data_IF_297096032336
#
_entry.id   IF_297096032336
#
_cell.length_a   1.000
_cell.length_b   1.000
_cell.length_c   1.000
_cell.angle_alpha   90.00
_cell.angle_beta   90.00
_cell.angle_gamma   90.00
#
_symmetry.space_group_name_H-M   'P 1'
#
loop_
_entity.id
_entity.type
_entity.pdbx_description
1 polymer ?
#
# COMPACT_ATOMS: atom_id res chain seq x y z
N UNK A 1 -19.29 11.24 -25.04
CA UNK A 1 -18.38 10.12 -24.64
C UNK A 1 -17.06 11.28 -24.96
N UNK A 2 -16.25 11.01 -23.31
CA UNK A 2 -15.06 11.58 -23.56
C UNK A 2 -14.07 10.87 -24.43
N UNK A 3 -12.73 11.18 -24.81
CA UNK A 3 -11.81 10.50 -25.60
C UNK A 3 -11.08 9.76 -24.50
N UNK A 4 -10.58 8.40 -24.39
CA UNK A 4 -10.01 8.19 -23.52
C UNK A 4 -8.37 8.20 -23.57
N UNK A 5 -8.11 8.49 -21.90
CA UNK A 5 -6.76 9.05 -21.70
C UNK A 5 -5.90 7.87 -21.20
N UNK A 6 -4.58 7.27 -22.09
CA UNK A 6 -3.98 5.94 -21.22
C UNK A 6 -2.91 6.85 -20.75
N UNK A 7 -2.46 5.98 -19.39
CA UNK A 7 -1.14 6.21 -19.29
C UNK A 7 -0.25 4.92 -19.00
N UNK A 8 0.92 5.12 -18.87
CA UNK A 8 1.75 3.92 -19.17
C UNK A 8 2.89 4.02 -17.55
N UNK A 9 2.49 3.36 -17.00
CA UNK A 9 3.15 3.33 -15.73
C UNK A 9 4.26 2.16 -15.55
N UNK A 10 4.31 1.53 -16.85
CA UNK A 10 5.39 0.59 -16.68
C UNK A 10 6.95 1.75 -17.50
N UNK A 11 7.95 0.55 -17.51
CA UNK A 11 9.35 0.74 -18.34
C UNK A 11 8.98 -0.05 -19.18
N UNK A 12 8.18 -0.28 -19.85
CA UNK A 12 8.28 -0.80 -21.03
C UNK A 12 7.56 -0.16 -21.85
N UNK A 13 7.84 0.23 -23.29
CA UNK A 13 7.19 1.01 -24.15
C UNK A 13 6.12 0.06 -24.44
N UNK A 14 4.49 0.70 -24.50
CA UNK A 14 3.26 0.14 -25.07
C UNK A 14 2.68 0.85 -25.99
N UNK A 15 1.87 0.28 -27.03
CA UNK A 15 1.73 0.40 -27.97
C UNK A 15 0.23 0.02 -28.00
N UNK A 16 -1.31 0.91 -28.29
CA UNK A 16 -2.61 0.09 -28.42
C UNK A 16 -2.48 0.22 -30.16
N UNK A 17 -2.69 -0.99 -30.51
CA UNK A 17 -2.89 -1.45 -31.63
C UNK A 17 -4.32 -1.77 -32.54
N UNK A 18 -5.35 -1.72 -31.37
CA UNK A 18 -6.80 -2.39 -31.56
C UNK A 18 -7.58 -2.13 -30.71
N UNK A 19 -8.70 -1.29 -30.78
CA UNK A 19 -10.04 -1.36 -30.13
C UNK A 19 -11.10 -2.24 -30.81
N UNK A 20 -11.77 -2.69 -29.95
CA UNK A 20 -13.07 -3.41 -30.66
C UNK A 20 -14.35 -2.57 -29.56
N UNK A 21 -15.60 -2.61 -30.33
CA UNK A 21 -16.73 -2.52 -29.28
C UNK A 21 -17.48 -3.19 -29.28
N UNK A 22 -18.20 -3.84 -27.97
CA UNK A 22 -19.32 -4.78 -27.79
C UNK A 22 -20.24 -4.32 -27.17
N UNK A 23 -21.55 -4.76 -27.23
CA UNK A 23 -22.45 -4.72 -26.03
C UNK A 23 -22.49 -5.00 -24.80
N UNK A 24 -22.50 -3.74 -23.36
CA UNK A 24 -22.21 -5.14 -22.31
C UNK A 24 -23.60 -5.38 -21.89
N UNK A 25 -23.11 -6.35 -21.31
CA UNK A 25 -24.04 -7.17 -20.51
C UNK A 25 -23.86 -7.34 -18.87
N UNK A 26 -25.23 -6.91 -18.11
CA UNK A 26 -24.40 -6.42 -16.46
C UNK A 26 -25.13 -8.51 -16.35
N UNK A 27 -23.86 -8.74 -15.46
CA UNK A 27 -24.16 -10.22 -14.67
C UNK A 27 -24.30 -10.16 -13.25
N UNK A 28 -25.16 -10.51 -12.92
CA UNK A 28 -24.87 -11.02 -11.26
C UNK A 28 -23.92 -11.79 -11.00
N UNK A 29 -23.08 -11.02 -10.26
CA UNK A 29 -21.94 -11.63 -9.06
C UNK A 29 -22.95 -12.61 -7.75
N UNK A 30 -23.14 -13.70 -7.91
CA UNK A 30 -23.44 -14.62 -7.12
C UNK A 30 -22.15 -14.95 -5.87
N UNK A 31 -22.26 -14.28 -4.41
CA UNK A 31 -22.34 -15.10 -3.59
C UNK A 31 -23.13 -14.42 -2.24
N UNK A 32 -24.41 -15.42 -1.84
CA UNK A 32 -25.09 -15.18 -0.46
C UNK A 32 -24.19 -15.66 0.19
N UNK A 33 -23.51 -15.76 1.63
CA UNK A 33 -23.22 -15.60 3.22
C UNK A 33 -24.14 -15.95 3.81
N UNK A 34 -25.51 -16.79 3.52
CA UNK A 34 -26.54 -16.91 4.70
C UNK A 34 -25.74 -17.80 5.28
N UNK A 35 -25.00 -17.45 6.44
CA UNK A 35 -25.46 -18.61 8.09
C UNK A 35 -25.09 -17.59 8.72
N UNK A 36 -25.01 -16.43 9.51
CA UNK A 36 -24.78 -16.36 11.26
C UNK A 36 -26.45 -15.80 11.45
N UNK A 37 -26.99 -16.70 12.72
CA UNK A 37 -27.72 -16.97 13.10
C UNK A 37 -27.31 -16.22 14.53
N UNK A 38 -28.22 -14.80 14.72
CA UNK A 38 -28.46 -14.43 15.75
C UNK A 38 -28.02 -13.15 15.76
N UNK A 39 -28.92 -11.88 15.64
CA UNK A 39 -28.96 -10.83 16.21
C UNK A 39 -27.69 -9.63 16.21
N UNK A 40 -27.49 -9.09 15.08
CA UNK A 40 -27.23 -7.75 14.38
C UNK A 40 -27.48 -7.46 13.39
N UNK A 41 -28.85 -7.59 12.67
CA UNK A 41 -29.35 -6.89 11.66
C UNK A 41 -29.56 -5.26 11.01
N UNK A 42 -28.35 -4.43 11.62
CA UNK A 42 -28.06 -3.10 11.71
C UNK A 42 -26.87 -2.50 11.20
N UNK A 43 -25.86 -3.44 10.78
CA UNK A 43 -24.44 -2.38 10.76
C UNK A 43 -23.43 -3.12 9.30
N UNK A 44 -24.18 -3.45 8.16
CA UNK A 44 -24.00 -4.32 7.12
C UNK A 44 -24.22 -3.42 5.77
N UNK A 45 -23.45 -2.59 5.25
CA UNK A 45 -23.28 -2.28 3.60
C UNK A 45 -22.85 -0.48 3.40
N UNK A 46 -21.75 -0.77 3.88
CA UNK A 46 -20.59 0.47 3.52
C UNK A 46 -20.02 0.03 2.04
N UNK A 47 -19.26 -1.13 2.07
CA UNK A 47 -18.84 -1.86 0.80
C UNK A 47 -20.06 -2.44 -0.25
N UNK A 48 -20.99 -1.98 -0.45
CA UNK A 48 -22.06 -2.80 -0.87
C UNK A 48 -21.87 -2.07 -2.82
N UNK A 49 -20.44 -2.13 -3.27
CA UNK A 49 -20.23 -2.60 -4.33
C UNK A 49 -21.54 -3.40 -4.98
N UNK A 50 -22.67 -2.60 -5.45
CA UNK A 50 -23.04 -3.19 -6.25
C UNK A 50 -22.66 -4.49 -7.70
N UNK A 51 -23.16 -5.45 -7.14
CA UNK A 51 -22.68 -7.28 -7.25
C UNK A 51 -23.19 -7.60 -8.48
N UNK A 52 -22.18 -6.76 -9.71
CA UNK A 52 -22.26 -7.04 -11.04
C UNK A 52 -21.00 -6.38 -11.82
N UNK A 53 -20.97 -7.53 -12.24
CA UNK A 53 -20.09 -7.66 -13.88
C UNK A 53 -20.69 -7.01 -15.22
N UNK A 54 -19.33 -6.19 -15.71
CA UNK A 54 -19.95 -5.74 -17.33
C UNK A 54 -19.13 -6.95 -18.08
N UNK A 55 -19.91 -7.56 -18.75
CA UNK A 55 -19.36 -8.51 -19.82
C UNK A 55 -19.38 -8.06 -21.51
N UNK A 56 -18.94 -8.24 -22.63
CA UNK A 56 -18.71 -8.15 -23.43
C UNK A 56 -20.03 -9.07 -24.37
N UNK A 57 -20.80 -9.02 -24.69
CA UNK A 57 -21.92 -9.53 -25.41
C UNK A 57 -21.76 -9.75 -26.91
N UNK A 58 -21.69 -10.80 -27.51
CA UNK A 58 -21.86 -11.89 -28.86
C UNK A 58 -20.47 -10.96 -29.67
N UNK A 59 -20.72 -10.94 -30.86
CA UNK A 59 -19.61 -10.20 -31.52
C UNK A 59 -19.57 -8.58 -31.52
N UNK A 60 -17.56 -8.52 -31.52
CA UNK A 60 -17.89 -6.61 -31.60
C UNK A 60 -18.83 -6.07 -32.94
N UNK A 61 -19.16 -4.77 -32.70
CA UNK A 61 -19.64 -4.36 -33.63
C UNK A 61 -19.40 -3.22 -33.95
N UNK A 62 -18.21 -2.82 -33.70
CA UNK A 62 -16.84 -1.85 -34.34
C UNK A 62 -15.74 -2.78 -33.84
N UNK A 63 -14.68 -2.34 -34.66
CA UNK A 63 -13.41 -2.70 -34.94
C UNK A 63 -12.71 -2.02 -35.53
N UNK A 64 -11.68 -1.49 -34.99
CA UNK A 64 -10.62 -0.77 -35.47
C UNK A 64 -9.01 -1.15 -35.15
N UNK A 65 -8.02 -0.83 -36.48
CA UNK A 65 -6.93 -0.73 -35.85
C UNK A 65 -6.76 0.94 -35.98
N UNK A 66 -5.49 1.06 -34.48
CA UNK A 66 -4.92 2.32 -34.27
C UNK A 66 -3.62 1.92 -33.71
N UNK A 67 -2.34 2.91 -34.15
CA UNK A 67 -1.50 3.25 -33.29
C UNK A 67 -1.02 4.51 -32.31
N UNK A 68 -1.38 3.96 -31.00
CA UNK A 68 -0.89 4.91 -30.33
C UNK A 68 -0.13 4.18 -29.67
N UNK A 69 1.38 5.23 -29.63
CA UNK A 69 2.48 4.90 -28.88
C UNK A 69 2.08 5.31 -27.48
N UNK A 70 2.59 4.16 -26.63
CA UNK A 70 2.63 4.99 -25.20
C UNK A 70 4.04 4.73 -24.89
N UNK A 71 4.86 5.94 -24.47
CA UNK A 71 6.42 5.52 -23.75
C UNK A 71 6.20 5.48 -22.16
N UNK A 72 7.22 4.63 -22.00
CA UNK A 72 7.52 4.88 -20.21
C UNK A 72 6.97 6.34 -19.42
N UNK A 73 6.22 5.84 -18.29
CA UNK A 73 5.43 6.89 -17.66
C UNK A 73 5.32 8.24 -18.42
N UNK A 74 4.33 7.77 -19.49
CA UNK A 74 4.08 9.04 -20.34
C UNK A 74 2.47 8.66 -20.26
N UNK A 75 2.09 9.98 -20.45
CA UNK A 75 0.21 10.46 -20.53
C UNK A 75 0.05 10.73 -21.87
N UNK A 76 -0.98 9.76 -22.67
CA UNK A 76 -1.11 10.08 -24.33
C UNK A 76 -2.92 10.30 -23.95
N UNK A 77 -2.90 11.24 -25.08
CA UNK A 77 -4.50 11.04 -25.27
C UNK A 77 -5.06 10.64 -26.85
N UNK A 78 -5.80 9.90 -26.62
CA UNK A 78 -6.29 9.26 -27.84
C UNK A 78 -7.45 10.26 -28.70
N UNK A 79 -8.03 9.41 -29.77
CA UNK A 79 -8.94 9.41 -30.56
C UNK A 79 -10.02 8.64 -30.06
N UNK A 80 -10.04 7.77 -29.49
CA UNK A 80 -10.98 6.54 -28.76
C UNK A 80 -11.97 7.06 -27.82
N UNK A 81 -13.38 7.05 -28.40
CA UNK A 81 -14.08 7.41 -27.30
C UNK A 81 -14.63 6.04 -26.42
N UNK A 82 -14.58 6.39 -24.94
CA UNK A 82 -14.57 5.91 -23.86
C UNK A 82 -16.20 5.07 -23.82
N UNK A 83 -16.31 3.75 -22.98
CA UNK A 83 -17.64 3.42 -22.93
C UNK A 83 -18.36 4.05 -23.18
N UNK A 84 -19.83 3.94 -22.84
CA UNK A 84 -20.96 4.51 -22.41
C UNK A 84 -21.46 4.21 -20.52
N UNK A 85 -21.38 5.21 -20.34
CA UNK A 85 -20.78 5.68 -18.69
C UNK A 85 -22.27 4.53 -17.98
N UNK A 86 -23.26 3.97 -18.85
CA UNK A 86 -24.64 3.82 -18.26
C UNK A 86 -24.25 1.74 -18.25
N UNK A 87 -23.40 1.53 -18.78
CA UNK A 87 -22.85 -0.32 -18.54
C UNK A 87 -23.76 -0.91 -19.76
N UNK A 88 -23.45 0.06 -20.97
CA UNK A 88 -24.19 -0.88 -22.11
C UNK A 88 -23.11 -0.95 -23.42
N UNK A 89 -21.68 -0.88 -23.04
CA UNK A 89 -21.01 -0.99 -24.20
C UNK A 89 -19.83 -1.56 -22.80
N UNK A 90 -18.41 -2.01 -23.70
CA UNK A 90 -17.17 -2.79 -23.15
C UNK A 90 -16.25 -2.01 -24.55
N UNK A 91 -15.72 -1.64 -24.14
CA UNK A 91 -13.98 -1.38 -24.92
C UNK A 91 -12.97 -2.65 -24.72
N UNK A 92 -13.16 -3.16 -25.67
CA UNK A 92 -11.81 -4.12 -25.31
C UNK A 92 -10.35 -3.67 -26.39
N UNK A 93 -9.31 -3.46 -25.54
CA UNK A 93 -8.24 -2.97 -26.11
C UNK A 93 -6.76 -4.08 -26.04
N UNK A 94 -6.60 -3.77 -27.37
CA UNK A 94 -5.28 -4.78 -27.79
C UNK A 94 -4.03 -3.92 -27.71
N UNK A 95 -2.70 -4.33 -26.42
CA UNK A 95 -1.99 -3.46 -26.56
C UNK A 95 -0.74 -4.51 -26.95
N UNK A 96 0.38 -4.12 -27.73
CA UNK A 96 1.53 -4.89 -27.87
C UNK A 96 2.96 -4.19 -27.06
N UNK A 97 3.41 -5.08 -26.56
CA UNK A 97 4.62 -4.88 -26.04
C UNK A 97 5.73 -5.70 -26.46
N UNK A 98 6.86 -4.95 -27.29
CA UNK A 98 7.83 -5.60 -28.18
C UNK A 98 6.77 -6.77 -29.16
N UNK A 99 7.48 -7.59 -28.56
CA UNK A 99 6.50 -9.04 -29.58
C UNK A 99 5.50 -9.57 -29.30
N UNK A 100 5.21 -9.09 -27.96
CA UNK A 100 3.80 -9.74 -27.03
C UNK A 100 2.47 -9.02 -27.29
N UNK A 101 1.29 -9.02 -27.32
CA UNK A 101 0.64 -8.66 -27.61
C UNK A 101 -0.66 -8.99 -26.04
N UNK A 102 -1.58 -7.99 -25.78
CA UNK A 102 -2.35 -8.26 -24.13
C UNK A 102 -3.50 -7.80 -24.90
N UNK A 103 -4.78 -7.96 -24.08
CA UNK A 103 -6.21 -7.40 -24.26
C UNK A 103 -6.80 -7.63 -22.97
N UNK A 104 -7.09 -6.16 -22.97
CA UNK A 104 -8.15 -5.90 -21.52
C UNK A 104 -9.09 -5.40 -22.09
N UNK A 105 -10.50 -5.63 -20.97
CA UNK A 105 -11.81 -4.76 -21.48
C UNK A 105 -11.94 -3.55 -20.33
N UNK A 106 -12.07 -2.57 -20.87
CA UNK A 106 -12.71 -1.27 -20.68
C UNK A 106 -14.30 -0.71 -20.31
N UNK A 107 -15.15 -0.43 -19.64
CA UNK A 107 -14.66 -1.06 -17.91
C UNK A 107 -14.48 -2.48 -17.98
N UNK A 108 -13.52 -2.40 -16.67
CA UNK A 108 -13.15 -4.03 -16.37
C UNK A 108 -14.55 -4.76 -15.79
N UNK A 109 -14.56 -6.15 -15.99
CA UNK A 109 -15.85 -6.71 -15.72
C UNK A 109 -15.81 -6.72 -14.14
N UNK A 110 -15.05 -6.54 -12.83
CA UNK A 110 -15.39 -5.89 -11.75
C UNK A 110 -15.12 -4.72 -12.29
N UNK A 111 -15.09 -3.81 -11.01
CA UNK A 111 -15.38 -2.33 -10.56
C UNK A 111 -13.75 -1.96 -10.36
N UNK A 112 -13.13 -3.42 -10.00
CA UNK A 112 -11.48 -3.27 -10.03
C UNK A 112 -10.98 -3.49 -10.60
N UNK A 113 -9.08 -3.24 -10.63
CA UNK A 113 -8.36 -3.90 -12.07
C UNK A 113 -8.70 -4.81 -12.11
N UNK A 114 -7.64 -5.25 -13.41
CA UNK A 114 -7.51 -5.90 -14.22
C UNK A 114 -6.62 -6.28 -14.50
N UNK A 115 -6.27 -7.87 -14.74
CA UNK A 115 -4.65 -8.26 -15.30
C UNK A 115 -4.90 -8.55 -16.75
N UNK A 116 -4.12 -7.74 -17.81
CA UNK A 116 -4.63 -8.19 -19.33
C UNK A 116 -3.71 -9.58 -19.85
N UNK A 117 -4.99 -10.27 -20.45
CA UNK A 117 -4.67 -11.21 -20.67
C UNK A 117 -3.69 -11.42 -21.98
N UNK A 118 -2.96 -12.32 -21.75
CA UNK A 118 -1.73 -12.72 -22.95
C UNK A 118 -2.56 -13.34 -24.19
N UNK A 119 -2.07 -12.81 -25.59
CA UNK A 119 -2.79 -13.25 -26.40
C UNK A 119 -1.56 -14.22 -27.40
N UNK A 120 -0.67 -13.72 -27.18
CA UNK A 120 0.26 -14.54 -28.33
C UNK A 120 1.12 -15.77 -27.04
N UNK A 121 0.79 -16.81 -27.37
CA UNK A 121 1.67 -17.83 -26.99
C UNK A 121 1.37 -18.04 -25.28
N UNK A 122 2.18 -19.48 -25.29
CA UNK A 122 1.93 -19.70 -23.66
C UNK A 122 3.36 -20.01 -22.62
N UNK A 123 4.35 -19.30 -23.41
CA UNK A 123 5.65 -19.36 -22.53
C UNK A 123 5.46 -18.45 -21.59
N UNK A 124 4.95 -19.27 -20.23
CA UNK A 124 4.53 -19.08 -18.61
C UNK A 124 6.10 -19.17 -18.03
N UNK A 125 6.90 -18.18 -18.79
CA UNK A 125 8.21 -18.48 -17.53
C UNK A 125 8.13 -17.56 -16.81
N UNK A 126 9.09 -17.36 -15.78
CA UNK A 126 8.96 -16.60 -14.50
C UNK A 126 9.21 -14.83 -14.40
N UNK A 127 9.62 -14.41 -16.11
CA UNK A 127 9.60 -13.62 -16.26
C UNK A 127 8.94 -13.26 -17.20
N UNK A 128 7.32 -13.63 -17.15
CA UNK A 128 6.32 -12.97 -18.10
C UNK A 128 6.30 -11.44 -17.78
N UNK A 129 6.30 -10.57 -18.32
CA UNK A 129 5.78 -9.23 -18.20
C UNK A 129 3.95 -9.02 -18.21
N UNK A 130 3.96 -9.18 -16.82
CA UNK A 130 2.25 -9.25 -16.58
C UNK A 130 1.79 -7.73 -16.54
N UNK A 131 0.98 -7.45 -17.19
CA UNK A 131 0.10 -6.18 -16.97
C UNK A 131 -1.10 -5.70 -16.40
N UNK A 132 -1.49 -4.86 -15.38
CA UNK A 132 -2.49 -4.62 -14.74
C UNK A 132 -3.03 -3.50 -15.14
N UNK A 133 -4.12 -3.36 -15.61
CA UNK A 133 -5.18 -1.90 -15.67
C UNK A 133 -5.75 -1.56 -14.89
N UNK A 134 -6.06 -0.42 -14.66
CA UNK A 134 -6.97 0.97 -13.53
C UNK A 134 -7.49 1.55 -14.25
N UNK A 135 -8.87 1.39 -14.13
CA UNK A 135 -9.92 2.54 -15.22
C UNK A 135 -10.53 3.24 -14.24
N UNK A 136 -10.49 4.61 -14.69
CA UNK A 136 -10.97 5.84 -14.10
C UNK A 136 -11.56 6.04 -14.33
N UNK A 137 -13.20 6.31 -14.40
CA UNK A 137 -14.10 6.43 -15.30
C UNK A 137 -14.56 8.20 -14.90
N UNK A 138 -13.99 8.75 -13.99
CA UNK A 138 -14.66 10.13 -13.64
C UNK A 138 -13.49 11.03 -14.67
N UNK A 139 -12.02 10.27 -15.14
CA UNK A 139 -11.27 11.25 -16.15
C UNK A 139 -10.92 10.31 -17.40
N UNK A 140 -11.93 9.55 -17.62
CA UNK A 140 -11.78 9.03 -18.67
C UNK A 140 -10.68 8.22 -19.28
N UNK A 141 -10.17 8.03 -18.12
CA UNK A 141 -8.39 7.09 -17.47
C UNK A 141 -8.14 6.19 -17.90
N UNK A 142 -7.53 5.66 -18.38
CA UNK A 142 -6.43 4.04 -18.33
C UNK A 142 -5.40 3.72 -17.72
N UNK A 143 -4.96 3.72 -16.18
CA UNK A 143 -3.55 3.54 -15.83
C UNK A 143 -3.06 1.91 -16.51
N UNK A 144 -1.73 1.56 -16.69
CA UNK A 144 -1.07 0.30 -17.02
C UNK A 144 0.25 0.63 -16.18
N UNK A 145 -0.11 -0.36 -15.21
CA UNK A 145 0.94 -1.00 -14.30
C UNK A 145 1.31 -2.29 -15.05
N UNK A 146 2.51 -2.44 -14.83
CA UNK A 146 3.41 -3.78 -14.39
C UNK A 146 3.12 -4.75 -13.23
N UNK A 147 2.12 -5.27 -13.61
CA UNK A 147 1.67 -6.74 -12.72
C UNK A 147 2.81 -7.42 -11.64
N UNK A 148 3.32 -6.60 -10.43
CA UNK A 148 4.50 -7.11 -9.71
C UNK A 148 3.77 -8.68 -9.07
N UNK A 149 4.72 -9.20 -8.75
CA UNK A 149 4.51 -10.31 -8.08
C UNK A 149 4.15 -9.64 -6.44
N UNK A 150 3.39 -9.82 -5.99
CA UNK A 150 2.81 -8.85 -5.14
C UNK A 150 3.82 -9.59 -3.71
N UNK A 151 3.75 -10.97 -3.98
CA UNK A 151 4.55 -11.69 -2.52
C UNK A 151 6.09 -11.66 -2.76
N UNK A 152 6.33 -10.75 -3.63
CA UNK A 152 7.70 -10.71 -4.09
C UNK A 152 8.34 -9.67 -4.76
N UNK A 153 7.65 -8.27 -4.60
CA UNK A 153 7.85 -7.65 -5.49
C UNK A 153 8.97 -6.82 -5.18
N UNK A 154 9.90 -6.55 -4.02
CA UNK A 154 11.07 -6.61 -3.88
C UNK A 154 11.97 -6.74 -4.70
N UNK A 155 12.06 -8.03 -5.49
CA UNK A 155 12.94 -8.64 -5.92
C UNK A 155 13.42 -7.98 -6.99
N UNK A 156 12.65 -7.63 -7.85
CA UNK A 156 13.37 -6.60 -9.01
C UNK A 156 13.90 -5.22 -8.68
N UNK A 157 14.28 -5.00 -7.56
CA UNK A 157 14.78 -3.68 -6.87
C UNK A 157 15.88 -3.49 -6.72
N UNK A 158 16.94 -2.60 -7.36
CA UNK A 158 18.35 -3.07 -6.45
C UNK A 158 18.82 -2.69 -5.65
N UNK A 159 19.18 -3.04 -4.85
CA UNK A 159 20.49 -3.36 -3.41
C UNK A 159 20.17 -2.34 -3.03
N UNK A 160 20.98 -1.19 -3.93
CA UNK A 160 21.75 0.04 -3.33
C UNK A 160 19.96 1.16 -3.25
N UNK A 161 19.11 0.88 -3.92
CA UNK A 161 18.14 1.69 -3.28
C UNK A 161 18.02 2.02 -1.63
N UNK A 162 18.01 2.83 -1.65
CA UNK A 162 17.53 3.45 0.03
C UNK A 162 16.12 3.22 0.80
N UNK A 163 15.62 2.37 1.51
CA UNK A 163 14.66 2.32 1.51
C UNK A 163 13.59 3.54 1.69
N UNK A 164 13.60 4.57 1.85
CA UNK A 164 13.19 5.84 1.89
C UNK A 164 12.39 6.16 0.22
N UNK A 165 13.61 5.52 -0.58
CA UNK A 165 12.82 5.76 -1.68
C UNK A 165 11.60 4.87 -2.78
N UNK A 166 11.42 3.99 -1.84
CA UNK A 166 10.58 2.73 -2.46
C UNK A 166 8.95 3.30 -1.70
N UNK A 167 8.21 2.42 -2.31
CA UNK A 167 6.75 2.82 -2.86
C UNK A 167 6.44 2.02 -2.09
N UNK A 168 6.06 1.84 -0.75
CA UNK A 168 5.76 1.06 0.07
C UNK A 168 4.06 0.87 0.88
N UNK A 169 3.65 -0.41 0.24
CA UNK A 169 2.39 -0.60 0.99
C UNK A 169 1.90 -0.76 2.97
N UNK A 170 1.57 -0.30 3.41
CA UNK A 170 1.59 -0.40 4.93
C UNK A 170 -0.09 -0.51 5.24
N UNK A 171 -0.29 -1.26 6.34
CA UNK A 171 -1.48 -1.57 6.86
C UNK A 171 -1.63 -0.98 9.12
N UNK A 172 -2.72 -0.05 9.10
CA UNK A 172 -3.10 0.61 9.87
C UNK A 172 -3.32 -0.47 10.70
N UNK A 173 -3.05 -0.73 12.33
CA UNK A 173 -3.38 -1.45 13.02
C UNK A 173 -3.03 -2.57 12.70
N UNK A 174 -2.24 -3.45 11.45
CA UNK A 174 -2.28 -4.59 11.07
C UNK A 174 -2.92 -6.25 11.48
N UNK A 175 -2.76 -6.34 12.48
CA UNK A 175 -3.85 -7.78 13.00
C UNK A 175 -5.19 -7.47 13.56
N UNK A 176 -5.66 -6.32 13.01
CA UNK A 176 -6.77 -5.84 13.25
C UNK A 176 -8.12 -6.61 12.58
N UNK A 177 -8.11 -7.53 12.20
CA UNK A 177 -8.96 -7.88 11.19
C UNK A 177 -10.14 -8.89 11.36
N UNK A 178 -10.22 -9.55 12.94
CA UNK A 178 -10.96 -10.33 13.70
C UNK A 178 -12.58 -9.98 14.19
N UNK A 179 -13.10 -10.82 14.29
CA UNK A 179 -14.59 -10.37 15.57
C UNK A 179 -14.04 -9.33 16.63
N UNK A 180 -14.43 -7.87 15.81
CA UNK A 180 -14.10 -7.06 17.10
C UNK A 180 -15.10 -5.94 17.49
N UNK A 181 -15.62 -5.00 17.86
CA UNK A 181 -15.81 -3.60 17.74
C UNK A 181 -15.51 -2.94 17.00
N UNK A 182 -16.78 -2.59 16.00
CA UNK A 182 -16.85 -2.03 14.69
C UNK A 182 -15.39 -0.68 14.67
N UNK A 183 -15.00 -0.19 15.56
CA UNK A 183 -14.22 0.89 15.82
C UNK A 183 -12.72 0.70 15.78
N UNK A 184 -12.96 -0.83 16.04
CA UNK A 184 -11.68 -1.36 16.83
C UNK A 184 -10.95 -2.31 15.62
N UNK A 185 -11.93 -2.49 14.09
CA UNK A 185 -11.61 -3.56 13.22
C UNK A 185 -11.23 -2.63 12.28
N UNK A 186 -9.76 -2.62 11.73
CA UNK A 186 -9.22 -1.88 10.32
C UNK A 186 -8.61 -2.61 8.95
N UNK A 187 -8.46 -3.86 9.60
CA UNK A 187 -8.61 -4.50 8.50
C UNK A 187 -9.35 -5.46 8.12
N UNK A 188 -9.50 -5.83 7.05
CA UNK A 188 -10.70 -7.33 6.79
C UNK A 188 -9.45 -8.70 6.27
N UNK A 189 -8.27 -8.45 6.27
CA UNK A 189 -8.28 -9.65 6.17
C UNK A 189 -6.43 -9.98 6.97
N UNK A 190 -5.99 -11.08 7.25
CA UNK A 190 -4.74 -10.93 8.66
C UNK A 190 -3.43 -11.14 7.79
N UNK A 191 -2.83 -10.44 8.84
CA UNK A 191 -1.29 -10.45 8.41
C UNK A 191 -0.29 -11.33 7.33
N UNK A 192 -0.74 -12.67 7.05
CA UNK A 192 0.11 -13.59 6.57
C UNK A 192 -0.64 -13.19 4.88
N UNK A 193 -2.07 -13.05 4.10
CA UNK A 193 -2.46 -12.61 3.74
C UNK A 193 -2.67 -11.20 3.19
N UNK A 194 -2.28 -9.95 4.30
CA UNK A 194 -1.67 -8.65 3.66
C UNK A 194 -0.44 -9.04 3.03
N UNK A 195 0.60 -9.94 3.69
CA UNK A 195 2.09 -9.64 2.97
C UNK A 195 2.23 -10.46 1.93
N UNK A 196 1.30 -11.63 1.76
CA UNK A 196 1.29 -12.04 0.19
C UNK A 196 0.66 -11.12 -0.88
N UNK A 197 -0.54 -10.03 -0.46
CA UNK A 197 -0.64 -8.77 -1.35
C UNK A 197 0.09 -8.13 -1.50
N UNK A 198 1.31 -7.66 -1.08
CA UNK A 198 1.99 -6.55 -1.29
C UNK A 198 2.64 -6.04 0.16
N UNK A 199 2.15 -5.69 1.05
CA UNK A 199 2.17 -4.96 2.44
C UNK A 199 3.74 -5.42 2.70
N UNK A 200 4.46 -4.22 3.11
CA UNK A 200 5.89 -4.44 3.98
C UNK A 200 6.18 -3.22 5.11
N UNK A 201 4.66 -2.48 5.17
CA UNK A 201 4.94 -2.04 6.64
C UNK A 201 3.76 -2.42 7.51
N UNK A 202 4.08 -2.53 8.68
CA UNK A 202 3.03 -3.04 9.77
C UNK A 202 3.27 -2.38 10.46
N UNK A 203 1.98 -1.91 10.78
CA UNK A 203 1.76 -0.26 12.34
C UNK A 203 1.08 -1.79 13.21
N UNK A 204 1.79 -2.08 14.82
CA UNK A 204 1.29 -3.22 15.06
C UNK A 204 1.82 -2.68 16.56
N UNK A 205 0.67 -2.42 17.47
CA UNK A 205 0.02 -1.74 18.99
C UNK A 205 0.10 -3.65 19.52
N UNK A 206 0.47 -2.93 20.99
CA UNK A 206 1.07 -3.94 21.89
C UNK A 206 0.41 -3.32 23.32
N UNK A 207 -0.08 -4.20 23.91
CA UNK A 207 -0.61 -4.32 25.46
C UNK A 207 0.53 -4.83 26.17
N UNK A 208 0.97 -4.34 27.45
CA UNK A 208 2.58 -4.40 27.93
C UNK A 208 2.07 -4.65 29.73
N UNK A 209 2.81 -5.63 30.45
CA UNK A 209 2.15 -6.09 31.52
C UNK A 209 3.72 -5.80 32.44
N UNK A 210 3.92 -5.42 33.63
CA UNK A 210 5.14 -5.95 34.28
C UNK A 210 5.39 -6.77 35.03
N UNK A 211 4.17 -8.21 34.86
CA UNK A 211 4.68 -9.34 35.49
C UNK A 211 4.50 -10.30 34.45
N UNK A 212 4.24 -9.70 32.92
CA UNK A 212 4.60 -11.12 32.14
C UNK A 212 5.05 -10.24 31.19
N UNK A 213 6.29 -11.00 30.24
CA UNK A 213 7.32 -10.05 29.06
C UNK A 213 6.17 -10.76 27.79
N UNK A 214 4.84 -11.55 27.50
CA UNK A 214 3.91 -11.48 26.51
C UNK A 214 3.21 -10.53 26.14
N UNK A 215 3.48 -9.62 24.85
CA UNK A 215 2.72 -8.86 24.43
C UNK A 215 1.59 -9.36 23.93
N UNK A 216 0.72 -8.42 24.18
CA UNK A 216 -0.83 -8.68 23.46
C UNK A 216 -1.26 -8.03 22.46
N UNK A 217 -1.47 -8.46 21.51
CA UNK A 217 -2.13 -7.16 19.84
C UNK A 217 -3.41 -6.52 20.54
N UNK A 218 -3.76 -5.21 20.38
CA UNK A 218 -4.52 -4.35 20.80
C UNK A 218 -4.69 -3.03 20.07
N UNK A 219 -5.81 -2.48 20.16
CA UNK A 219 -6.23 -1.36 19.68
C UNK A 219 -6.76 -0.21 20.51
N UNK A 220 -6.21 0.70 20.65
CA UNK A 220 -6.42 1.43 21.81
C UNK A 220 -6.69 0.76 23.49
N UNK A 221 -7.45 0.70 24.24
CA UNK A 221 -7.74 -0.34 25.54
C UNK A 221 -8.19 -1.43 25.57
N UNK A 222 -8.48 -1.99 23.79
CA UNK A 222 -9.46 -3.26 23.10
C UNK A 222 -8.48 -3.90 22.53
N UNK A 223 -8.86 -5.22 23.10
CA UNK A 223 -8.17 -6.60 22.45
C UNK A 223 -8.38 -6.81 20.75
N UNK A 224 -7.81 -7.03 19.99
CA UNK A 224 -7.95 -6.85 18.70
C UNK A 224 -9.10 -8.40 18.09
N UNK A 225 -9.46 -8.88 19.10
CA UNK A 225 -10.41 -9.95 19.05
C UNK A 225 -11.01 -9.70 20.52
N UNK A 226 -12.26 -10.29 20.24
CA UNK A 226 -13.47 -10.51 21.28
C UNK A 226 -13.45 -12.47 21.48
N UNK A 227 -12.88 -12.88 20.70
CA UNK A 227 -13.43 -14.51 20.62
C UNK A 227 -12.39 -15.32 21.45
N UNK A 228 -10.92 -14.44 20.68
CA UNK A 228 -9.58 -14.97 22.30
C UNK A 228 -8.35 -14.11 21.87
N UNK A 229 -7.51 -14.14 22.94
CA UNK A 229 -6.31 -13.15 22.91
C UNK A 229 -5.18 -13.36 21.53
N UNK A 230 -4.88 -12.46 21.11
CA UNK A 230 -3.94 -12.52 20.12
C UNK A 230 -2.61 -12.05 20.40
N UNK A 231 -1.68 -12.91 20.14
CA UNK A 231 -0.30 -12.78 20.57
C UNK A 231 0.83 -11.97 19.54
N UNK A 232 1.50 -11.21 20.12
CA UNK A 232 2.66 -10.91 19.26
C UNK A 232 3.40 -11.92 18.87
N UNK A 233 4.37 -13.20 19.46
CA UNK A 233 4.56 -13.99 18.82
C UNK A 233 4.04 -14.58 17.73
N UNK A 234 3.04 -14.91 17.94
CA UNK A 234 2.30 -15.80 16.69
C UNK A 234 2.45 -14.81 15.37
N UNK A 235 2.28 -13.81 15.70
CA UNK A 235 2.24 -13.03 14.38
C UNK A 235 4.01 -12.72 13.77
N UNK A 236 4.86 -12.78 14.80
CA UNK A 236 5.62 -12.69 14.28
C UNK A 236 6.91 -14.02 13.63
N UNK A 237 6.13 -15.18 13.90
CA UNK A 237 6.50 -16.11 13.75
C UNK A 237 5.67 -16.86 11.69
N UNK A 238 4.60 -15.43 11.85
CA UNK A 238 3.73 -15.95 10.31
C UNK A 238 4.91 -14.59 9.61
N UNK A 239 5.36 -14.08 10.19
CA UNK A 239 6.09 -12.78 9.45
C UNK A 239 7.59 -13.77 8.96
N UNK A 240 8.11 -14.46 9.81
CA UNK A 240 9.21 -15.58 9.56
C UNK A 240 9.05 -16.04 8.33
N UNK A 241 8.01 -16.79 8.69
CA UNK A 241 7.53 -17.88 7.65
C UNK A 241 7.75 -17.21 5.89
N UNK A 242 6.85 -16.15 5.92
CA UNK A 242 6.51 -15.27 4.66
C UNK A 242 8.25 -14.57 4.42
N UNK A 243 9.35 -14.26 5.48
CA UNK A 243 10.26 -13.93 5.27
C UNK A 243 11.50 -14.99 3.99
N UNK A 244 10.97 -16.47 4.89
CA UNK A 244 11.73 -17.88 4.19
C UNK A 244 10.99 -18.46 3.00
N UNK A 245 9.71 -17.76 2.73
CA UNK A 245 9.41 -18.06 1.35
C UNK A 245 9.82 -16.81 0.47
N UNK A 246 10.41 -15.45 1.09
CA UNK A 246 10.31 -14.23 -0.39
C UNK A 246 11.71 -13.50 0.48
N UNK A 247 12.81 -14.25 0.48
CA UNK A 247 14.24 -13.60 0.93
C UNK A 247 14.63 -12.43 0.45
N UNK A 248 13.68 -12.12 -0.29
CA UNK A 248 14.05 -10.45 -1.18
C UNK A 248 13.25 -9.50 -0.85
N UNK A 249 12.19 -10.15 0.32
CA UNK A 249 11.30 -8.94 0.80
C UNK A 249 11.94 -8.54 2.11
N UNK A 250 11.56 -7.27 2.56
CA UNK A 250 11.82 -6.85 3.92
C UNK A 250 10.54 -6.44 4.82
N UNK A 251 10.76 -6.52 5.78
CA UNK A 251 9.58 -5.69 6.80
C UNK A 251 9.61 -4.25 7.64
N UNK A 252 8.66 -3.46 7.52
CA UNK A 252 9.00 -2.38 8.39
C UNK A 252 7.97 -2.54 9.22
N UNK A 253 8.60 -2.91 10.78
CA UNK A 253 7.60 -3.01 11.43
C UNK A 253 7.45 -1.60 12.43
N UNK A 254 6.34 -0.98 12.38
CA UNK A 254 6.22 0.30 13.71
C UNK A 254 5.55 -0.52 14.75
N UNK A 255 6.35 -0.28 15.59
CA UNK A 255 5.88 -1.17 17.17
C UNK A 255 5.26 0.51 18.06
N UNK A 256 4.23 0.71 18.83
CA UNK A 256 3.38 1.35 19.73
C UNK A 256 3.23 0.14 21.01
N UNK A 257 3.57 1.18 21.96
CA UNK A 257 2.60 0.51 23.05
C UNK A 257 1.07 1.16 23.27
N UNK A 258 0.41 0.19 23.49
CA UNK A 258 -1.13 1.07 23.59
C UNK A 258 -1.77 -0.69 24.93
N UNK A 259 -3.27 -0.29 24.51
CA UNK A 259 -3.74 -1.06 25.78
C UNK A 259 -4.02 -1.00 27.27
N UNK A 260 -4.63 -1.48 28.10
CA UNK A 260 -4.90 -1.48 29.55
C UNK A 260 -3.51 -2.03 30.38
N UNK A 261 -3.24 -2.72 29.64
CA UNK A 261 -1.57 -2.81 30.70
C UNK A 261 -0.80 -2.05 31.36
N UNK A 262 -0.18 -2.57 32.54
CA UNK A 262 0.39 -1.55 33.22
C UNK A 262 2.17 -1.00 32.88
N UNK A 263 2.44 -2.09 32.14
CA UNK A 263 4.03 -1.83 31.84
C UNK A 263 4.16 -0.61 31.05
N UNK A 264 5.50 -0.12 30.78
CA UNK A 264 6.16 1.38 30.70
C UNK A 264 6.67 0.84 29.20
N UNK A 265 7.20 1.59 28.62
CA UNK A 265 7.80 1.99 26.89
C UNK A 265 9.29 0.92 27.47
N UNK A 266 10.05 1.05 28.99
CA UNK A 266 11.14 0.45 28.99
C UNK A 266 10.80 -1.20 28.63
N UNK A 267 9.66 -1.35 29.68
CA UNK A 267 9.62 -3.28 29.73
C UNK A 267 9.45 -3.61 28.44
N UNK A 268 8.25 -2.91 27.16
CA UNK A 268 8.10 -2.77 25.79
C UNK A 268 9.46 -3.13 25.60
N UNK A 269 10.92 -2.51 25.01
CA UNK A 269 11.98 -2.37 24.85
C UNK A 269 12.93 -3.57 25.29
N UNK A 270 12.63 -4.00 26.91
CA UNK A 270 13.42 -5.23 27.22
C UNK A 270 12.84 -6.68 27.08
N UNK A 271 11.17 -6.26 26.53
CA UNK A 271 10.58 -7.92 25.75
C UNK A 271 10.86 -8.19 24.51
N UNK A 272 10.81 -7.05 23.76
CA UNK A 272 11.03 -7.16 22.41
C UNK A 272 12.15 -7.47 22.36
N UNK A 273 13.32 -6.84 23.08
CA UNK A 273 15.17 -7.03 22.97
C UNK A 273 15.08 -8.67 23.45
N UNK A 274 14.87 -9.10 24.27
CA UNK A 274 15.01 -10.13 24.93
C UNK A 274 14.45 -11.23 24.59
N UNK A 275 12.98 -11.14 24.00
CA UNK A 275 12.00 -11.92 23.74
C UNK A 275 11.91 -12.91 22.39
N UNK A 276 12.70 -11.77 21.90
CA UNK A 276 12.38 -11.99 20.00
C UNK A 276 13.48 -11.27 19.28
N UNK A 277 14.38 -10.68 19.54
CA UNK A 277 15.42 -9.86 19.17
C UNK A 277 16.55 -10.66 18.92
N UNK A 278 17.13 -11.08 20.34
CA UNK A 278 17.95 -11.69 20.43
C UNK A 278 17.74 -13.03 20.90
N UNK A 279 16.68 -13.66 19.98
CA UNK A 279 16.43 -15.20 19.99
C UNK A 279 16.78 -15.38 18.35
N UNK A 280 16.80 -14.46 17.65
CA UNK A 280 17.27 -14.16 16.79
C UNK A 280 17.42 -13.03 15.43
N UNK A 281 18.84 -12.64 15.82
CA UNK A 281 19.67 -11.15 15.57
C UNK A 281 19.60 -10.87 14.13
N UNK A 282 20.01 -12.30 12.70
CA UNK A 282 20.13 -11.74 11.82
C UNK A 282 18.68 -11.61 11.42
N UNK A 283 17.32 -11.65 12.11
CA UNK A 283 16.38 -11.22 11.47
C UNK A 283 15.87 -10.21 12.04
N UNK A 284 16.54 -9.27 12.92
CA UNK A 284 16.70 -8.11 12.95
C UNK A 284 17.25 -6.89 12.52
N UNK A 285 16.45 -5.55 11.71
CA UNK A 285 17.71 -4.91 11.83
C UNK A 285 17.52 -3.94 13.04
N UNK A 286 18.10 -3.40 13.71
CA UNK A 286 18.30 -2.79 15.02
C UNK A 286 19.26 -2.06 15.19
N UNK A 287 20.08 -1.45 13.93
CA UNK A 287 21.11 -0.46 14.06
C UNK A 287 19.97 1.11 13.92
N UNK A 288 20.38 1.98 14.62
CA UNK A 288 19.91 3.52 14.57
C UNK A 288 19.99 4.03 13.57
N UNK A 289 20.01 3.49 12.60
CA UNK A 289 20.26 3.56 10.80
C UNK A 289 19.07 3.54 9.72
N UNK A 290 18.38 4.43 8.85
CA UNK A 290 17.68 3.66 7.93
C UNK A 290 18.87 2.40 6.64
N UNK A 291 18.64 0.99 6.72
CA UNK A 291 19.48 0.56 5.64
C UNK A 291 18.98 0.65 4.11
N UNK A 292 20.45 0.50 3.63
CA UNK A 292 19.64 -0.10 2.31
C UNK A 292 19.12 -1.03 1.45
N UNK A 293 17.80 -1.37 0.71
CA UNK A 293 17.38 -2.49 0.21
C UNK A 293 18.13 -3.85 0.54
N UNK A 294 19.40 -3.90 0.08
CA UNK A 294 19.85 -5.20 0.15
C UNK A 294 20.77 -5.41 1.76
N UNK A 295 20.89 -4.45 2.92
CA UNK A 295 20.93 -5.11 4.26
C UNK A 295 19.97 -5.31 4.78
N UNK A 296 18.49 -5.03 4.11
CA UNK A 296 17.20 -5.31 4.87
C UNK A 296 16.54 -6.35 4.42
N UNK A 297 17.18 -6.75 3.23
CA UNK A 297 16.83 -8.14 2.91
C UNK A 297 16.53 -9.32 4.32
N UNK A 298 15.20 -10.10 3.84
CA UNK A 298 15.42 -11.30 4.90
C UNK A 298 14.89 -10.81 6.30
N UNK A 299 15.01 -9.40 6.57
CA UNK A 299 14.83 -9.01 7.82
C UNK A 299 13.65 -8.61 8.68
N UNK A 300 13.16 -8.10 9.73
CA UNK A 300 12.86 -7.11 10.14
C UNK A 300 12.99 -5.95 9.91
N UNK A 301 12.68 -4.21 10.24
CA UNK A 301 13.07 -3.26 10.54
C UNK A 301 12.54 -2.39 11.65
N UNK A 302 12.73 -2.40 12.69
CA UNK A 302 12.45 -2.12 14.13
C UNK A 302 11.94 -0.26 13.63
N UNK A 303 10.72 0.07 13.73
CA UNK A 303 10.34 1.33 13.54
C UNK A 303 9.71 1.87 15.50
N UNK A 304 10.41 2.64 15.71
CA UNK A 304 10.45 2.76 17.30
C UNK A 304 8.98 3.31 17.66
N UNK A 305 7.84 3.18 18.09
CA UNK A 305 7.16 4.49 18.60
C UNK A 305 6.99 4.06 20.18
N UNK A 306 8.31 3.66 20.74
CA UNK A 306 8.31 3.92 22.40
C UNK A 306 9.32 4.01 23.08
N UNK A 307 9.89 4.78 23.95
CA UNK A 307 10.67 4.81 24.56
C UNK A 307 11.74 3.58 25.42
N UNK A 308 12.84 3.70 24.81
CA UNK A 308 14.46 2.55 25.33
C UNK A 308 14.24 2.74 26.61
N UNK A 309 14.82 1.15 27.53
CA UNK A 309 15.49 1.49 28.49
C UNK A 309 17.06 1.65 28.75
N UNK A 310 17.42 2.14 29.64
CA UNK A 310 18.59 3.07 29.41
C UNK A 310 19.75 2.13 29.47
N UNK A 311 19.34 0.56 30.26
CA UNK A 311 20.71 -0.41 29.41
C UNK A 311 20.67 -0.45 28.04
N UNK A 312 20.05 -0.31 27.39
CA UNK A 312 19.26 -0.82 25.87
C UNK A 312 20.44 0.81 24.86
N UNK A 313 20.02 1.89 25.62
CA UNK A 313 20.46 2.92 25.05
C UNK A 313 21.70 2.93 25.50
N UNK A 314 22.44 2.53 26.28
CA UNK A 314 23.92 2.42 26.69
C UNK A 314 25.01 1.49 25.96
N UNK A 315 24.13 -0.02 26.03
CA UNK A 315 24.78 -1.16 25.63
C UNK A 315 24.47 -1.24 23.73
N UNK A 316 23.41 -0.70 23.07
CA UNK A 316 23.49 -1.22 21.67
C UNK A 316 23.88 0.20 21.39
N UNK A 317 25.09 -0.42 19.72
CA UNK A 317 25.51 0.38 19.09
C UNK A 317 26.26 1.63 19.62
N UNK A 318 27.02 1.32 20.23
CA UNK A 318 28.16 2.17 20.43
C UNK A 318 27.21 3.24 21.35
N UNK A 319 26.07 3.30 22.00
CA UNK A 319 25.40 4.36 22.98
C UNK A 319 24.49 5.03 22.18
N UNK A 320 24.28 4.65 20.45
CA UNK A 320 23.39 5.70 19.69
C UNK A 320 21.87 4.61 19.70
N UNK A 321 21.71 4.25 20.66
CA UNK A 321 20.17 3.52 20.63
C UNK A 321 19.93 2.32 20.12
N UNK A 322 18.44 1.84 19.42
CA UNK A 322 18.25 0.95 19.05
C UNK A 322 16.93 1.45 18.33
N UNK A 323 16.61 0.94 17.02
CA UNK A 323 15.45 0.71 16.02
C UNK A 323 15.34 1.97 15.75
N UNK A 324 14.54 2.36 14.44
CA UNK A 324 14.42 3.74 13.84
C UNK A 324 14.01 4.84 15.01
N UNK A 325 14.21 5.41 14.89
CA UNK A 325 13.36 6.38 16.45
C UNK A 325 12.86 7.26 15.79
N UNK A 326 11.57 6.58 16.08
CA UNK A 326 10.08 7.09 16.01
C UNK A 326 9.33 7.57 17.46
N UNK A 327 9.92 7.62 18.64
CA UNK A 327 9.35 8.29 20.13
C UNK A 327 8.59 9.22 20.29
N UNK A 328 8.80 10.45 19.66
CA UNK A 328 8.39 11.67 19.71
C UNK A 328 7.05 11.82 18.21
N UNK A 329 6.53 11.08 17.97
CA UNK A 329 6.05 10.88 16.99
C UNK A 329 4.48 12.07 17.33
N UNK A 330 4.93 13.22 15.96
CA UNK A 330 3.77 14.35 15.83
C UNK A 330 2.48 13.75 15.74
N UNK A 331 1.93 14.18 17.05
CA UNK A 331 -0.22 13.84 17.23
C UNK A 331 -0.18 15.15 15.96
N UNK A 332 -1.61 14.19 15.87
CA UNK A 332 -2.93 14.91 14.49
C UNK A 332 -2.05 15.63 13.63
N UNK A 333 -1.28 15.51 13.29
CA UNK A 333 -0.44 16.43 12.07
C UNK A 333 -0.92 16.32 10.13
N UNK A 334 -0.73 16.94 9.50
CA UNK A 334 -0.49 17.59 8.08
C UNK A 334 0.79 16.48 7.93
N UNK A 335 1.99 17.34 8.39
CA UNK A 335 3.58 17.19 7.51
C UNK A 335 4.36 17.65 9.04
N UNK A 336 4.41 16.45 9.92
CA UNK A 336 5.39 16.53 11.68
C UNK A 336 6.67 15.47 10.64
N UNK A 337 7.51 16.19 11.50
CA UNK A 337 9.16 15.18 11.00
C UNK A 337 9.24 14.96 12.68
N UNK A 338 9.84 13.69 12.81
CA UNK A 338 10.06 12.80 14.45
C UNK A 338 11.64 13.36 14.13
N UNK A 339 11.64 13.05 15.74
CA UNK A 339 13.14 13.51 16.37
C UNK A 339 13.95 12.97 15.51
N UNK A 340 15.37 13.55 15.47
CA UNK A 340 16.18 12.36 14.49
C UNK A 340 16.19 12.78 12.97
N UNK A 341 15.02 13.21 12.90
CA UNK A 341 15.11 13.56 11.20
C UNK A 341 14.46 12.29 10.08
N UNK A 342 14.40 10.65 10.91
CA UNK A 342 14.48 9.83 9.65
C UNK A 342 12.86 9.26 9.89
N UNK A 343 12.33 10.11 10.11
CA UNK A 343 10.97 10.08 9.57
C UNK A 343 9.69 11.25 9.99
N UNK A 344 9.02 11.44 8.62
CA UNK A 344 8.31 12.62 8.11
C UNK A 344 7.21 12.27 7.88
N UNK A 345 6.03 12.35 8.43
CA UNK A 345 5.32 11.77 8.80
C UNK A 345 3.65 12.12 8.57
N UNK A 346 2.96 12.01 7.67
CA UNK A 346 1.47 12.56 7.77
C UNK A 346 0.30 11.65 8.86
N UNK A 347 0.04 12.19 9.61
CA UNK A 347 -0.93 11.18 10.77
C UNK A 347 -2.37 12.09 10.61
N UNK A 348 -2.95 12.87 10.28
CA UNK A 348 -4.45 13.36 10.54
C UNK A 348 -5.27 12.53 11.04
N UNK A 349 -5.50 11.64 11.69
CA UNK A 349 -6.34 10.45 12.12
C UNK A 349 -8.02 10.95 12.81
N UNK A 350 -8.00 12.01 13.21
CA UNK A 350 -9.11 13.06 13.85
C UNK A 350 -10.02 13.04 13.13
N UNK A 351 -10.75 12.44 12.57
CA UNK A 351 -11.90 12.42 11.22
C UNK A 351 -13.13 12.37 11.77
N UNK A 352 -13.41 13.90 12.33
CA UNK A 352 -14.76 13.88 13.18
C UNK A 352 -16.05 14.06 12.84
N UNK A 353 -16.07 14.62 11.35
CA UNK A 353 -16.82 14.76 10.71
C UNK A 353 -16.84 14.99 8.72
N UNK A 354 -17.76 14.39 7.89
CA UNK A 354 -17.81 14.09 6.80
C UNK A 354 -16.77 15.37 6.11
N UNK A 355 -16.94 16.23 6.40
CA UNK A 355 -16.45 17.53 5.71
C UNK A 355 -14.53 17.20 6.04
N UNK A 356 -14.44 16.68 6.80
CA UNK A 356 -12.90 16.01 7.54
C UNK A 356 -12.44 15.23 6.34
N UNK A 357 -13.33 14.63 5.61
CA UNK A 357 -12.49 13.22 4.80
C UNK A 357 -12.07 13.67 3.88
N UNK A 358 -12.30 15.24 2.84
CA UNK A 358 -11.89 15.39 2.47
C UNK A 358 -10.51 16.41 2.71
N UNK A 359 -10.32 16.78 3.83
CA UNK A 359 -8.85 17.46 4.46
C UNK A 359 -7.95 15.90 4.30
N UNK A 360 -8.64 14.91 4.89
CA UNK A 360 -7.66 13.78 4.87
C UNK A 360 -7.11 13.15 3.49
N UNK A 361 -7.98 13.19 2.47
CA UNK A 361 -7.67 12.88 0.87
C UNK A 361 -6.51 14.23 0.75
N UNK A 362 -6.74 15.29 0.71
CA UNK A 362 -5.92 16.26 0.30
C UNK A 362 -4.30 16.28 1.26
N UNK A 363 -4.49 16.09 2.88
CA UNK A 363 -3.09 16.12 3.41
C UNK A 363 -2.45 14.70 2.86
N UNK A 364 -3.04 13.39 2.38
CA UNK A 364 -2.96 12.06 2.16
C UNK A 364 -2.00 12.52 0.95
N UNK A 365 -2.77 13.57 -0.16
CA UNK A 365 -2.12 13.90 -1.99
C UNK A 365 -1.08 14.42 -1.24
N UNK A 366 -0.78 15.64 -0.60
CA UNK A 366 0.12 16.10 0.25
C UNK A 366 1.59 15.67 0.75
N UNK A 367 1.86 14.50 1.12
CA UNK A 367 2.62 13.64 1.85
C UNK A 367 2.61 12.61 0.33
N UNK A 368 2.14 11.93 -0.34
CA UNK A 368 2.42 11.76 -1.44
C UNK A 368 3.47 12.82 -2.75
N UNK A 369 2.87 13.50 -2.35
CA UNK A 369 3.36 14.60 -3.58
C UNK A 369 4.98 15.25 -3.13
N UNK A 370 5.62 14.78 -1.58
CA UNK A 370 6.62 15.28 -0.93
C UNK A 370 7.72 14.41 -0.62
N UNK A 371 6.83 13.24 -0.76
CA UNK A 371 7.76 11.65 -1.21
C UNK A 371 8.29 11.77 -2.88
N UNK A 372 7.52 12.37 -3.75
CA UNK A 372 7.46 11.92 -4.88
C UNK A 372 8.34 13.04 -5.35
N UNK A 373 8.52 14.23 -5.01
CA UNK A 373 10.11 14.92 -4.96
C UNK A 373 11.20 14.53 -4.79
N UNK A 374 11.21 13.82 -4.52
CA UNK A 374 12.60 13.26 -3.53
C UNK A 374 13.61 12.66 -4.72
N UNK A 375 15.17 12.71 -5.43
CA UNK A 375 15.59 12.32 -6.10
C UNK A 375 16.94 11.24 -4.95
N UNK A 376 17.46 10.11 -5.65
CA UNK A 376 18.36 9.39 -5.01
C UNK A 376 19.56 8.69 -6.44
N UNK A 377 20.33 9.57 -6.22
CA UNK A 377 22.08 8.91 -7.35
C UNK A 377 22.79 8.23 -6.66
N UNK A 378 22.62 6.95 -7.42
CA UNK A 378 23.80 6.23 -6.17
C UNK A 378 25.12 7.24 -7.13
N UNK A 379 26.14 7.35 -6.01
CA UNK A 379 27.18 7.75 -6.24
C UNK A 379 28.35 6.56 -6.04
N UNK A 380 28.59 6.33 -7.31
CA UNK A 380 29.46 5.47 -7.80
C UNK A 380 29.91 4.21 -7.02
N UNK A 381 30.71 2.63 -7.17
CA UNK A 381 30.89 1.50 -6.53
C UNK A 381 30.93 1.59 -5.20
N UNK A 382 32.05 2.80 -4.35
CA UNK A 382 32.05 2.34 -2.68
C UNK A 382 31.53 3.43 -1.85
N UNK A 383 30.02 3.81 -2.26
CA UNK A 383 29.14 4.40 -1.72
C UNK A 383 29.79 5.24 -0.89
N UNK A 384 30.86 6.63 -1.37
CA UNK A 384 31.44 7.86 -0.27
C UNK A 384 29.94 8.35 0.05
N UNK A 385 29.71 8.36 1.43
CA UNK A 385 28.81 9.03 2.19
C UNK A 385 29.94 10.25 2.56
N UNK A 386 28.25 10.86 1.57
CA UNK A 386 28.51 12.44 1.62
C UNK A 386 27.95 12.87 3.27
N UNK A 387 29.06 13.21 4.23
CA UNK A 387 28.83 13.50 5.43
C UNK A 387 27.68 14.93 5.31
N UNK A 388 27.54 15.67 4.22
CA UNK A 388 26.91 16.58 4.50
C UNK A 388 25.72 16.84 3.14
N UNK A 389 25.37 15.58 2.98
CA UNK A 389 23.87 15.26 2.57
C UNK A 389 22.88 15.15 3.64
N UNK A 390 21.53 16.22 3.10
CA UNK A 390 20.40 15.90 3.77
C UNK A 390 20.29 14.66 4.05
N UNK A 391 20.07 14.82 5.03
CA UNK A 391 19.08 12.69 5.66
C UNK A 391 18.11 12.91 4.86
N UNK A 392 17.51 11.90 4.61
CA UNK A 392 16.88 11.32 3.70
C UNK A 392 15.53 10.61 4.35
N UNK A 393 14.65 11.45 4.90
CA UNK A 393 13.22 10.80 5.95
C UNK A 393 12.45 9.64 5.11
N UNK A 394 12.60 9.01 5.96
CA UNK A 394 10.97 7.77 5.04
C UNK A 394 9.62 8.82 5.28
N UNK A 395 9.24 8.83 4.71
CA UNK A 395 7.95 9.40 4.49
C UNK A 395 6.66 8.35 5.02
N UNK A 396 5.57 8.78 6.18
CA UNK A 396 4.65 7.74 6.63
C UNK A 396 3.61 8.55 6.10
N UNK A 397 2.62 7.96 5.51
CA UNK A 397 1.22 8.73 4.71
C UNK A 397 0.53 7.65 5.44
N UNK A 398 -0.36 8.06 6.35
CA UNK A 398 -1.68 7.53 6.99
C UNK A 398 -2.79 8.01 6.40
N UNK A 399 -3.51 6.80 4.93
CA UNK A 399 -4.83 7.41 4.53
C UNK A 399 -5.75 7.01 5.89
N UNK A 400 -5.66 5.76 7.05
CA UNK A 400 -6.49 5.73 8.25
C UNK A 400 -6.92 6.76 9.36
N UNK A 401 -7.88 6.79 9.16
CA UNK A 401 -8.82 7.95 10.66
C UNK A 401 -10.09 7.40 11.08
N UNK A 402 -10.57 7.77 12.20
CA UNK A 402 -11.40 7.45 12.58
C UNK A 402 -11.68 8.62 13.51
N UNK A 403 -13.40 8.81 13.77
CA UNK A 403 -14.28 8.67 14.76
C UNK A 403 -15.15 8.02 15.96
N UNK A 404 -14.67 7.57 17.09
CA UNK A 404 -15.17 6.37 17.89
C UNK A 404 -16.93 6.50 18.03
N UNK A 405 -17.40 7.79 18.25
CA UNK A 405 -18.12 8.64 18.70
C UNK A 405 -19.21 8.53 17.44
N UNK A 406 -18.71 8.83 15.73
CA UNK A 406 -19.32 8.93 14.94
C UNK A 406 -19.27 7.21 14.06
N UNK A 407 -20.39 6.85 13.71
CA UNK A 407 -20.07 5.71 12.96
C UNK A 407 -20.43 6.10 11.62
N UNK A 408 -20.16 7.76 11.23
CA UNK A 408 -19.87 7.21 9.32
C UNK A 408 -18.73 7.71 9.00
N UNK A 409 -17.76 7.64 10.32
CA UNK A 409 -16.85 7.76 10.57
C UNK A 409 -15.57 7.05 11.12
N UNK A 410 -16.48 5.82 11.30
CA UNK A 410 -15.34 4.24 11.43
C UNK A 410 -14.76 4.44 10.27
N UNK A 411 -13.53 3.06 10.82
CA UNK A 411 -12.46 2.79 9.77
C UNK A 411 -13.01 2.90 8.06
N UNK A 412 -13.60 1.41 8.73
CA UNK A 412 -14.53 1.03 7.04
C UNK A 412 -14.85 2.51 6.04
N UNK A 413 -15.51 3.34 6.61
CA UNK A 413 -16.84 4.38 5.96
C UNK A 413 -15.28 5.35 5.56
N UNK A 414 -14.33 5.27 5.85
CA UNK A 414 -13.21 6.29 5.98
C UNK A 414 -12.55 5.63 4.74
N UNK A 415 -12.22 4.64 5.02
CA UNK A 415 -11.22 3.81 3.72
C UNK A 415 -11.90 3.46 2.55
N UNK A 416 -13.64 3.62 2.50
CA UNK A 416 -14.23 3.38 1.50
C UNK A 416 -13.98 4.49 0.69
N UNK A 417 -13.78 6.39 1.29
CA UNK A 417 -13.87 6.94 0.28
C UNK A 417 -12.37 7.39 0.25
N UNK A 418 -11.27 7.64 1.19
CA UNK A 418 -9.89 7.90 1.05
C UNK A 418 -9.17 6.91 -0.09
N UNK A 419 -9.84 5.52 -0.33
CA UNK A 419 -8.56 4.42 -0.68
C UNK A 419 -8.94 4.63 -2.44
N UNK A 420 -10.07 4.45 -2.75
CA UNK A 420 -10.60 5.14 -4.01
C UNK A 420 -10.18 6.62 -4.78
N UNK A 421 -9.83 7.47 -3.89
CA UNK A 421 -9.31 9.22 -4.34
C UNK A 421 -7.70 8.84 -4.06
N UNK A 422 -7.03 7.96 -2.93
CA UNK A 422 -5.81 7.83 -3.39
C UNK A 422 -5.30 6.68 -4.72
N UNK A 423 -6.40 5.90 -5.24
CA UNK A 423 -6.00 4.94 -6.38
C UNK A 423 -6.31 6.14 -7.32
N UNK A 424 -7.53 6.59 -7.81
CA UNK A 424 -7.26 7.79 -8.73
C UNK A 424 -6.18 8.96 -8.75
N UNK A 425 -5.52 9.77 -7.31
CA UNK A 425 -4.46 10.61 -7.72
C UNK A 425 -2.99 9.68 -8.02
N UNK A 426 -2.69 8.59 -7.92
CA UNK A 426 -1.55 7.54 -8.30
C UNK A 426 -1.84 7.11 -9.72
N UNK A 427 -3.20 6.85 -10.17
CA UNK A 427 -3.43 6.77 -11.66
C UNK A 427 -2.95 8.09 -12.32
N UNK A 428 -3.59 9.35 -12.00
CA UNK A 428 -4.00 10.19 -12.78
C UNK A 428 -2.98 11.31 -12.74
N UNK A 429 -2.42 11.86 -11.33
CA UNK A 429 -1.75 13.45 -11.01
C UNK A 429 -0.30 12.72 -10.10
N UNK A 430 0.12 11.85 -10.05
CA UNK A 430 1.23 11.42 -8.89
C UNK A 430 2.23 11.08 -10.08
N UNK A 431 3.34 11.58 -9.64
CA UNK A 431 4.64 11.86 -10.44
C UNK A 431 4.39 12.21 -11.82
N UNK A 432 3.99 13.41 -12.32
CA UNK A 432 3.85 14.46 -12.61
C UNK A 432 3.32 16.14 -12.58
N UNK A 433 4.69 16.86 -12.79
CA UNK A 433 5.47 18.25 -12.34
C UNK A 433 3.96 18.94 -12.15
N UNK A 434 3.70 19.40 -11.06
CA UNK A 434 2.92 20.64 -10.53
C UNK A 434 1.25 19.82 -10.41
N UNK A 435 1.24 18.95 -11.09
CA UNK A 435 -0.23 18.04 -10.54
C UNK A 435 -0.69 17.75 -9.17
N UNK A 436 0.18 17.87 -8.26
CA UNK A 436 0.00 17.64 -6.72
C UNK A 436 -0.82 18.91 -6.15
N UNK A 437 -1.80 18.45 -5.02
CA UNK A 437 -2.19 19.46 -4.48
C UNK A 437 -1.08 21.00 -4.02
N UNK A 438 0.34 20.41 -3.46
CA UNK A 438 0.88 21.45 -3.02
C UNK A 438 2.11 22.17 -4.16
N UNK A 439 1.88 21.38 -5.19
CA UNK A 439 2.52 21.78 -6.91
C UNK A 439 4.46 21.69 -6.77
N UNK A 440 4.39 20.55 -6.19
CA UNK A 440 5.98 20.47 -6.01
C UNK A 440 6.79 20.29 -7.29
N UNK A 441 8.10 19.99 -7.65
CA UNK A 441 8.30 18.98 -8.55
C UNK A 441 8.38 17.80 -8.36
N UNK A 442 9.45 16.50 -9.38
CA UNK A 442 8.81 15.41 -9.38
C UNK A 442 10.08 14.55 -9.95
N UNK A 443 10.70 14.03 -8.59
CA UNK A 443 11.83 13.23 -8.73
C UNK A 443 11.63 11.98 -8.96
N UNK A 444 12.25 11.49 -8.34
CA UNK A 444 11.73 9.73 -8.61
C UNK A 444 10.35 9.20 -7.87
N UNK A 445 9.47 10.12 -7.97
CA UNK A 445 8.22 9.91 -7.44
C UNK A 445 7.67 8.62 -7.06
N UNK A 446 8.53 8.09 -5.72
CA UNK A 446 7.98 7.59 -4.66
C UNK A 446 6.82 8.15 -3.80
N UNK A 447 5.68 6.55 -3.55
CA UNK A 447 4.95 7.42 -2.56
C UNK A 447 5.34 7.40 -1.21
N UNK A 448 6.41 7.02 -1.09
CA UNK A 448 6.56 6.71 0.56
C UNK A 448 6.27 5.56 1.02
N UNK A 449 5.99 5.58 2.26
CA UNK A 449 5.37 4.38 3.39
C UNK A 449 4.15 4.68 3.13
N UNK A 450 2.60 3.89 2.69
CA UNK A 450 1.67 4.39 2.83
C UNK A 450 0.36 3.77 3.30
N UNK A 451 0.37 4.13 4.61
CA UNK A 451 -0.52 3.35 5.15
C UNK A 451 -2.25 3.07 5.84
N UNK A 452 -2.63 1.85 5.36
CA UNK A 452 -3.95 1.75 4.92
C UNK A 452 -4.96 0.87 5.76
N UNK A 453 -6.56 1.42 5.57
CA UNK A 453 -7.29 0.31 6.25
C UNK A 453 -8.27 0.06 5.21
N UNK A 454 -8.68 -1.41 5.70
CA UNK A 454 -9.87 -2.18 5.11
C UNK A 454 -9.41 -2.59 3.29
N UNK A 455 -7.62 -2.73 3.11
CA UNK A 455 -7.31 -3.31 1.79
C UNK A 455 -7.58 -5.01 2.00
N UNK A 456 -8.20 -5.34 0.72
CA UNK A 456 -7.95 -6.89 0.54
C UNK A 456 -9.81 -7.02 0.91
N UNK A 457 -10.93 -6.49 0.83
CA UNK A 457 -11.99 -6.65 1.20
C UNK A 457 -12.37 -7.24 -0.08
N UNK A 458 -13.00 -8.26 -0.19
CA UNK A 458 -13.39 -8.87 -1.40
C UNK A 458 -12.66 -9.15 -2.35
N UNK A 459 -11.09 -9.03 -1.89
CA UNK A 459 -9.86 -9.34 -2.93
C UNK A 459 -10.22 -7.91 -3.76
N UNK A 460 -10.18 -7.00 -2.86
CA UNK A 460 -10.02 -5.75 -3.63
C UNK A 460 -8.10 -5.23 -2.84
N UNK A 461 -7.26 -4.86 -3.98
CA UNK A 461 -5.82 -4.72 -3.65
C UNK A 461 -5.49 -3.42 -4.62
N UNK A 462 -6.32 -2.59 -5.10
CA UNK A 462 -5.86 -2.10 -6.10
C UNK A 462 -5.20 -0.37 -5.42
N UNK A 463 -5.17 -0.41 -4.11
CA UNK A 463 -4.45 0.83 -3.81
C UNK A 463 -2.97 0.09 -3.46
N UNK A 464 -2.78 -1.20 -3.10
CA UNK A 464 -1.86 -1.77 -3.00
C UNK A 464 -0.81 -2.30 -4.18
N UNK A 465 -1.91 -2.16 -5.72
CA UNK A 465 -1.43 -2.72 -6.60
C UNK A 465 -0.51 -1.36 -7.23
N UNK A 466 -1.31 -0.38 -7.27
CA UNK A 466 -0.80 0.79 -7.51
C UNK A 466 0.28 1.53 -6.52
N UNK A 467 0.04 1.54 -5.62
CA UNK A 467 1.94 1.82 -4.50
C UNK A 467 2.59 1.02 -5.20
N UNK A 468 2.99 -0.62 -5.12
CA UNK A 468 4.08 -1.12 -5.44
C UNK A 468 4.07 -0.37 -7.15
N UNK A 469 3.37 -0.62 -7.66
CA UNK A 469 3.69 -0.31 -9.45
C UNK A 469 4.55 0.81 -9.64
N UNK A 470 4.26 1.58 -8.35
CA UNK A 470 4.98 3.15 -8.84
C UNK A 470 6.56 2.43 -8.54
N UNK A 471 7.11 1.68 -8.03
CA UNK A 471 8.54 1.35 -7.78
C UNK A 471 9.07 0.57 -9.03
N UNK A 472 8.41 0.74 -10.24
CA UNK A 472 8.96 0.28 -11.58
C UNK A 472 9.37 1.37 -12.06
N UNK A 473 9.29 2.99 -11.45
CA UNK A 473 10.39 4.30 -12.02
C UNK A 473 11.42 4.06 -11.12
N UNK A 474 11.92 3.17 -10.25
CA UNK A 474 12.81 3.48 -9.96
C UNK A 474 14.42 2.34 -11.12
N UNK A 475 13.54 1.95 -11.44
CA UNK A 475 14.37 0.48 -13.14
C UNK A 475 14.28 1.52 -14.15
N UNK A 476 14.02 3.07 -14.28
CA UNK A 476 14.70 3.39 -14.85
C UNK A 476 15.79 4.34 -14.84
N UNK A 477 16.60 4.68 -16.04
CA UNK A 477 18.43 5.20 -15.51
C UNK A 477 18.48 6.41 -15.14
#
# INVERSE_FOLDING_TARGET
MADLIIRNLTITPLELTSVQRFQGEKKRTGNVVSNVTGAISGFINATDFSAHHILPKGDSHDARDVSFHLDPFRTVRTDVRTADPAGREVLRLTFRAGDRRYETDVPSPSRKSAVMTRIDGDDDGDDALDLTVVYVPTGAFLAIFSSAKLHAWMKQLDDAWPLPMLSIPGTHNSPTCHTALPSVRCQSVGVPEQLQNGVRFLDIRVSVNTDNDTLALVHSVFPVSLTSIKYFPDMVDDIYRFLDANPSETILMSIKREGAGRGTDQHLSRYLKAGYVDKHPDRWWTEPRIPSLGQARGRIIIVRRFGLDEEIVRNCWDGRGWGIDGQHWPDNCEDGTCEGGHIRVQDFYDVTESQNIERKIDYSRGQLERSAEREFHVIGPDHDHNPDAALLPIFVNFLSGSNFFNATCWPERIAAKVNPAIVEYLCIRHGEDGKGPKQLKVGAASTGIVVTDWVGANGDWDLIRCIVGWNARLQLP
#
